data_IF_626148853531
#
_entry.id   IF_626148853531
#
_cell.length_a   1.000
_cell.length_b   1.000
_cell.length_c   1.000
_cell.angle_alpha   90.00
_cell.angle_beta   90.00
_cell.angle_gamma   90.00
#
_symmetry.space_group_name_H-M   'P 1'
#
loop_
_entity.id
_entity.type
_entity.pdbx_description
1 polymer ?
#
# COMPACT_ATOMS: atom_id res chain seq x y z
N UNK A 1 24.36 41.66 14.71
CA UNK A 1 23.24 42.18 13.56
C UNK A 1 23.84 41.52 12.29
N UNK A 2 23.35 39.91 11.95
CA UNK A 2 23.81 39.64 10.57
C UNK A 2 22.81 39.50 10.13
N UNK A 3 21.80 39.76 8.88
CA UNK A 3 20.73 39.72 8.67
C UNK A 3 21.47 39.81 7.19
N UNK A 4 21.20 38.42 6.47
CA UNK A 4 21.46 38.03 4.99
C UNK A 4 20.38 37.66 4.96
N UNK A 5 19.61 38.54 4.35
CA UNK A 5 18.79 38.66 3.24
C UNK A 5 19.43 38.70 1.55
N UNK A 6 19.27 37.03 0.85
CA UNK A 6 19.40 36.60 0.10
C UNK A 6 18.78 35.67 -0.68
N UNK A 7 17.74 36.11 -1.84
CA UNK A 7 16.90 35.37 -2.36
C UNK A 7 16.10 36.36 -3.28
N UNK A 8 16.34 37.53 -3.68
CA UNK A 8 15.32 38.08 -4.80
C UNK A 8 15.24 37.68 -6.26
N UNK A 9 14.55 35.87 -5.84
CA UNK A 9 13.65 35.58 -7.06
C UNK A 9 12.32 34.95 -6.66
N UNK A 10 11.41 35.76 -7.41
CA UNK A 10 10.00 35.72 -7.09
C UNK A 10 9.48 34.39 -6.92
N UNK A 11 9.95 33.47 -6.24
CA UNK A 11 9.46 31.83 -6.53
C UNK A 11 8.06 31.97 -6.20
N UNK A 12 7.25 31.59 -6.92
CA UNK A 12 5.62 31.67 -7.22
C UNK A 12 5.84 30.08 -6.68
N UNK A 13 5.31 29.34 -5.20
CA UNK A 13 4.84 28.38 -5.07
C UNK A 13 3.51 28.08 -5.43
N UNK A 14 3.43 27.40 -6.51
CA UNK A 14 2.06 26.75 -6.48
C UNK A 14 0.84 26.37 -5.22
N UNK A 15 -0.15 27.42 -5.11
CA UNK A 15 -1.41 27.32 -3.92
C UNK A 15 -1.75 25.74 -3.22
N UNK A 16 -1.81 24.45 -4.36
CA UNK A 16 -2.12 23.68 -3.89
C UNK A 16 -0.89 22.71 -3.43
N UNK A 17 0.70 23.23 -3.65
CA UNK A 17 1.73 22.44 -3.33
C UNK A 17 1.75 21.88 -1.83
N UNK A 18 1.58 22.80 -1.60
CA UNK A 18 1.81 22.72 0.54
C UNK A 18 0.50 21.79 0.79
N UNK A 19 -0.43 21.79 0.27
CA UNK A 19 -1.66 20.67 0.56
C UNK A 19 -1.21 19.18 0.04
N UNK A 20 -0.81 18.92 -1.17
CA UNK A 20 -0.15 17.75 -2.06
C UNK A 20 0.74 17.20 -0.87
N UNK A 21 1.92 17.95 -0.14
CA UNK A 21 2.67 17.56 0.13
C UNK A 21 2.24 16.92 1.28
N UNK A 22 1.76 17.86 2.46
CA UNK A 22 0.91 17.18 3.20
C UNK A 22 0.14 16.03 3.56
N UNK A 23 -0.57 15.89 2.17
CA UNK A 23 -0.97 14.65 2.23
C UNK A 23 -0.48 13.20 2.27
N UNK A 24 0.51 13.64 1.00
CA UNK A 24 1.68 12.48 0.73
C UNK A 24 2.44 12.53 1.92
N UNK A 25 2.96 13.30 2.88
CA UNK A 25 3.13 13.01 3.86
C UNK A 25 2.67 12.02 4.71
N UNK A 26 1.45 12.79 5.24
CA UNK A 26 0.34 12.16 5.99
C UNK A 26 0.05 10.45 5.61
N UNK A 27 0.02 10.12 4.29
CA UNK A 27 0.07 8.77 3.66
C UNK A 27 1.26 7.85 4.01
N UNK A 28 2.30 8.98 3.51
CA UNK A 28 3.54 7.74 3.67
C UNK A 28 3.80 7.47 5.47
N UNK A 29 3.43 8.09 6.84
CA UNK A 29 3.57 8.10 8.26
C UNK A 29 2.41 7.12 8.24
N UNK A 30 1.37 7.30 7.73
CA UNK A 30 0.49 5.89 7.75
C UNK A 30 0.64 4.74 7.26
N UNK A 31 1.34 4.61 6.42
CA UNK A 31 1.43 2.83 5.53
C UNK A 31 3.17 2.60 5.61
N UNK A 32 3.56 3.41 5.83
CA UNK A 32 5.33 2.83 6.49
C UNK A 32 5.98 2.45 5.63
N UNK A 33 5.61 2.31 3.85
CA UNK A 33 6.50 2.01 2.96
C UNK A 33 7.78 1.67 3.20
N UNK A 34 8.12 0.18 2.69
CA UNK A 34 9.80 -0.19 3.10
C UNK A 34 10.66 0.47 2.41
N UNK A 35 10.03 1.08 0.58
CA UNK A 35 10.29 1.87 -0.29
C UNK A 35 9.95 3.13 -0.34
N UNK A 36 10.43 3.91 0.02
CA UNK A 36 9.36 5.40 0.16
C UNK A 36 9.47 6.32 -1.38
N UNK A 37 10.43 5.53 -2.19
CA UNK A 37 10.79 5.89 -3.70
C UNK A 37 9.36 5.58 -4.10
N UNK A 38 9.95 4.33 -4.30
CA UNK A 38 8.58 3.07 -5.23
C UNK A 38 7.12 3.63 -5.04
N UNK A 39 7.33 3.28 -3.72
CA UNK A 39 5.52 3.99 -3.33
C UNK A 39 5.52 5.00 -3.39
N UNK A 40 6.14 6.38 -3.56
CA UNK A 40 5.97 7.48 -3.50
C UNK A 40 5.05 7.82 -5.25
N UNK A 41 6.16 6.98 -6.18
CA UNK A 41 5.99 7.04 -7.45
C UNK A 41 4.35 5.77 -7.90
N UNK A 42 4.01 5.05 -6.81
CA UNK A 42 2.97 4.79 -7.01
C UNK A 42 1.60 5.46 -6.53
N UNK A 43 1.95 6.04 -6.01
CA UNK A 43 0.86 6.56 -4.68
C UNK A 43 0.67 7.94 -5.56
N UNK A 44 1.61 8.97 -6.35
CA UNK A 44 1.39 9.89 -7.20
C UNK A 44 1.09 9.71 -8.34
N UNK A 45 1.45 8.42 -8.93
CA UNK A 45 0.43 7.86 -10.59
C UNK A 45 -0.64 7.41 -10.06
N UNK A 46 -1.47 7.13 -8.90
CA UNK A 46 -2.69 6.59 -8.80
C UNK A 46 -3.64 8.00 -8.53
N UNK A 47 -3.12 8.74 -7.85
CA UNK A 47 -3.40 10.73 -7.67
C UNK A 47 -3.34 11.04 -9.08
N UNK A 48 -2.91 10.87 -10.11
CA UNK A 48 -2.48 11.97 -11.48
C UNK A 48 -3.99 10.66 -12.17
N UNK A 49 -4.12 9.20 -11.88
CA UNK A 49 -5.50 8.33 -12.79
C UNK A 49 -6.58 8.38 -12.23
N UNK A 50 -6.43 8.94 -10.96
CA UNK A 50 -8.01 9.26 -10.15
C UNK A 50 -8.28 7.91 -9.42
N UNK A 51 -7.09 6.91 -9.17
CA UNK A 51 -7.49 6.15 -8.61
C UNK A 51 -6.81 5.60 -7.60
N UNK A 52 -7.46 4.56 -6.63
CA UNK A 52 -7.03 4.97 -4.61
C UNK A 52 -5.69 4.73 -4.71
N UNK A 53 -4.93 5.86 -3.82
CA UNK A 53 -3.62 5.24 -3.65
C UNK A 53 -2.83 4.76 -2.41
N UNK A 54 -2.46 3.55 -2.40
CA UNK A 54 -1.59 2.63 -2.07
C UNK A 54 -1.60 3.38 -0.30
N UNK A 55 -2.45 3.53 -0.11
CA UNK A 55 -2.13 4.39 1.37
C UNK A 55 -2.94 3.79 2.17
N UNK A 56 -2.48 3.98 3.82
CA UNK A 56 -3.65 3.18 5.42
C UNK A 56 -4.00 4.20 5.28
N UNK A 57 -5.21 4.40 6.21
CA UNK A 57 -6.26 5.37 6.90
C UNK A 57 -5.80 5.40 8.34
N UNK A 58 -4.87 4.73 8.70
CA UNK A 58 -4.63 4.83 9.64
C UNK A 58 -2.98 4.41 10.23
N UNK A 59 -2.03 4.72 10.88
CA UNK A 59 -1.33 3.96 11.14
C UNK A 59 -1.05 2.67 12.13
N UNK A 60 -0.47 1.38 12.18
CA UNK A 60 -0.58 0.09 12.53
C UNK A 60 0.29 0.09 13.68
N UNK A 61 0.43 -0.62 14.66
CA UNK A 61 1.38 -1.13 15.81
C UNK A 61 1.29 -2.10 15.96
N UNK A 62 2.43 -3.61 16.29
CA UNK A 62 3.56 -3.01 16.17
C UNK A 62 4.11 -2.45 14.62
N UNK A 63 5.13 -1.40 14.76
CA UNK A 63 5.47 -1.43 12.87
C UNK A 63 6.69 -2.53 13.00
N UNK A 64 6.27 -3.52 11.75
CA UNK A 64 6.73 -4.50 11.71
C UNK A 64 7.43 -4.26 10.29
N UNK A 65 8.79 -4.39 10.03
CA UNK A 65 8.96 -4.63 8.60
C UNK A 65 10.04 -6.31 8.75
N UNK A 66 9.48 -7.11 7.13
CA UNK A 66 10.41 -8.00 6.71
C UNK A 66 11.68 -7.58 6.23
N UNK A 67 12.73 -8.59 6.24
CA UNK A 67 13.96 -8.30 5.68
C UNK A 67 14.04 -8.04 4.19
N UNK A 68 12.92 -8.31 3.29
CA UNK A 68 13.13 -8.22 1.90
C UNK A 68 12.15 -7.38 1.98
N UNK A 69 11.16 -6.16 2.39
CA UNK A 69 9.90 -5.73 2.16
C UNK A 69 9.09 -4.75 3.90
N UNK A 70 7.81 -4.32 3.34
CA UNK A 70 7.18 -4.15 4.74
C UNK A 70 6.26 -5.86 4.33
N UNK A 71 6.03 -6.01 5.83
CA UNK A 71 5.30 -6.69 6.31
C UNK A 71 3.80 -7.21 6.09
N UNK A 72 3.17 -7.68 5.65
CA UNK A 72 1.63 -7.88 5.38
C UNK A 72 1.36 -7.32 6.37
N UNK A 73 0.31 -6.09 7.12
CA UNK A 73 -0.59 -6.30 7.80
C UNK A 73 -2.09 -5.71 7.65
N UNK A 74 -3.43 -5.76 8.48
CA UNK A 74 -5.05 -5.81 8.12
C UNK A 74 -4.58 -4.58 7.74
N UNK A 75 -4.39 -3.54 7.54
CA UNK A 75 -4.41 -1.96 7.40
C UNK A 75 -3.87 -1.96 5.59
N UNK A 76 -2.69 -2.73 5.21
CA UNK A 76 -2.53 -3.27 3.88
C UNK A 76 -3.90 -3.98 3.33
N UNK A 77 -3.95 -4.91 4.00
CA UNK A 77 -5.55 -6.19 3.39
C UNK A 77 -6.82 -5.01 2.79
N UNK A 78 -6.53 -3.87 3.73
CA UNK A 78 -8.23 -2.97 3.33
C UNK A 78 -7.34 -1.98 2.34
N UNK A 79 -6.29 -1.79 2.13
CA UNK A 79 -5.77 -1.10 1.10
C UNK A 79 -6.04 -1.63 -0.73
N UNK A 80 -5.87 -3.13 -0.43
CA UNK A 80 -5.53 -3.96 -1.23
C UNK A 80 -7.20 -4.28 -1.68
N UNK A 81 -8.03 -4.56 -0.91
CA UNK A 81 -9.83 -4.40 -1.02
C UNK A 81 -10.02 -3.39 -1.52
N UNK A 82 -9.88 -2.16 -1.60
CA UNK A 82 -10.19 -0.78 -1.98
C UNK A 82 -9.09 -0.66 -3.23
N UNK A 83 -8.62 -0.96 -3.45
CA UNK A 83 -7.89 -0.87 -4.56
C UNK A 83 -8.04 -1.55 -6.02
N UNK A 84 -8.94 -2.54 -5.26
CA UNK A 84 -8.59 -4.09 -6.10
C UNK A 84 -10.47 -3.99 -6.61
N UNK A 85 -11.48 -3.46 -5.54
CA UNK A 85 -12.79 -3.00 -5.86
C UNK A 85 -13.48 -4.17 -5.49
N UNK A 86 -14.59 -4.35 -6.03
CA UNK A 86 -15.71 -5.71 -5.56
C UNK A 86 -14.83 -7.01 -5.02
N UNK A 87 -15.25 -7.32 -3.61
CA UNK A 87 -15.00 -8.19 -3.53
C UNK A 87 -14.95 -9.66 -4.03
N UNK A 88 -16.02 -9.86 -4.27
CA UNK A 88 -16.42 -11.30 -5.38
C UNK A 88 -16.26 -11.18 -6.86
N UNK A 89 -15.29 -9.99 -7.32
CA UNK A 89 -15.07 -10.36 -8.82
C UNK A 89 -13.81 -10.79 -8.73
N UNK A 90 -13.35 -11.49 -10.00
CA UNK A 90 -12.21 -12.08 -10.34
C UNK A 90 -11.16 -10.80 -11.30
N UNK A 91 -9.76 -11.01 -10.99
CA UNK A 91 -8.97 -10.17 -11.75
C UNK A 91 -7.84 -10.86 -12.25
N UNK A 92 -7.20 -9.94 -13.07
CA UNK A 92 -5.84 -10.75 -13.45
C UNK A 92 -4.72 -10.94 -12.68
N UNK A 93 -3.90 -11.89 -12.48
CA UNK A 93 -2.65 -12.23 -11.60
C UNK A 93 -2.00 -10.65 -11.89
N UNK A 94 -1.66 -10.49 -12.44
CA UNK A 94 -1.12 -9.04 -13.07
C UNK A 94 -0.96 -7.92 -12.00
N UNK A 95 -2.70 -8.04 -12.31
CA UNK A 95 -3.08 -6.54 -11.21
C UNK A 95 -2.89 -6.62 -9.56
N UNK A 96 -3.37 -8.11 -9.47
CA UNK A 96 -2.71 -8.22 -7.75
C UNK A 96 -1.38 -7.88 -7.50
N UNK A 97 -0.34 -8.77 -8.58
CA UNK A 97 1.18 -8.45 -8.39
C UNK A 97 1.71 -6.95 -8.72
N UNK A 98 1.19 -5.90 -9.10
CA UNK A 98 0.99 -4.97 -9.38
C UNK A 98 0.66 -4.44 -8.23
N UNK A 99 -0.57 -4.36 -7.77
CA UNK A 99 -1.28 -3.73 -6.38
C UNK A 99 -0.37 -3.82 -4.92
N UNK A 100 0.07 -5.14 -4.99
CA UNK A 100 1.27 -5.44 -4.17
C UNK A 100 2.37 -5.26 -3.85
N UNK A 101 2.83 -5.09 -5.23
CA UNK A 101 4.41 -4.37 -5.27
C UNK A 101 4.23 -2.77 -5.12
N UNK A 102 3.15 -2.27 -5.51
CA UNK A 102 2.80 -0.84 -5.07
C UNK A 102 3.06 -0.30 -3.97
N UNK A 103 2.39 -1.59 -3.08
CA UNK A 103 2.57 -1.35 -1.63
C UNK A 103 3.82 -1.50 -0.86
N UNK A 104 5.16 -1.83 -1.31
CA UNK A 104 6.36 -2.31 -1.40
C UNK A 104 6.28 -3.76 -0.05
N UNK A 105 5.18 -4.50 -0.67
CA UNK A 105 5.50 -6.18 0.43
C UNK A 105 6.23 -6.84 -0.14
N UNK A 106 6.36 -7.69 0.83
CA UNK A 106 7.52 -9.22 0.65
C UNK A 106 6.87 -9.91 -0.65
N UNK A 107 7.54 -9.78 -1.89
CA UNK A 107 6.83 -10.90 -2.97
C UNK A 107 7.07 -12.32 -2.47
N UNK A 108 8.05 -12.63 -1.50
CA UNK A 108 8.30 -14.17 -0.68
C UNK A 108 6.36 -14.33 -0.42
N UNK A 109 5.84 -13.67 0.23
CA UNK A 109 4.41 -13.47 1.02
C UNK A 109 3.42 -13.74 -0.36
N UNK A 110 3.57 -13.11 -1.27
CA UNK A 110 2.80 -13.18 -2.89
C UNK A 110 3.07 -14.59 -3.04
N UNK A 111 4.07 -15.03 -3.31
CA UNK A 111 4.49 -16.27 -3.84
C UNK A 111 3.60 -17.38 -3.25
N UNK A 112 3.64 -17.19 -1.88
CA UNK A 112 3.38 -18.04 -0.97
C UNK A 112 1.90 -18.31 -1.39
N UNK A 113 0.99 -16.81 -1.09
CA UNK A 113 -0.51 -16.90 -1.08
C UNK A 113 -1.03 -17.61 -2.80
N UNK A 114 -0.13 -17.32 -3.67
CA UNK A 114 -0.47 -17.38 -5.32
C UNK A 114 -0.28 -19.36 -4.78
N UNK A 115 0.88 -19.66 -4.24
CA UNK A 115 0.98 -21.49 -5.06
C UNK A 115 -0.63 -21.90 -3.92
N UNK A 116 -0.39 -21.42 -2.64
CA UNK A 116 -1.78 -22.07 -1.59
C UNK A 116 -2.96 -21.93 -2.22
N UNK A 117 -3.26 -20.33 -3.25
CA UNK A 117 -4.71 -20.36 -4.14
C UNK A 117 -4.45 -20.90 -5.32
N UNK A 118 -3.67 -21.72 -5.62
CA UNK A 118 -3.31 -21.93 -7.25
C UNK A 118 -4.10 -21.23 -8.02
N UNK A 119 -3.71 -19.87 -7.90
CA UNK A 119 -3.91 -18.88 -9.03
C UNK A 119 -2.91 -19.33 -10.35
N UNK A 120 -3.66 -19.15 -11.35
CA UNK A 120 -2.77 -19.01 -12.66
C UNK A 120 -2.94 -17.48 -13.43
N UNK A 121 -4.09 -17.64 -13.91
CA UNK A 121 -4.53 -16.43 -14.89
C UNK A 121 -4.96 -15.24 -14.17
N UNK A 122 -6.03 -15.70 -13.27
CA UNK A 122 -7.26 -15.09 -12.88
C UNK A 122 -6.93 -15.22 -11.44
N UNK A 123 -7.25 -14.78 -10.53
CA UNK A 123 -7.81 -14.53 -9.23
C UNK A 123 -8.70 -14.16 -8.74
N UNK A 124 -9.88 -14.40 -7.55
CA UNK A 124 -10.83 -14.08 -7.33
C UNK A 124 -10.44 -13.42 -5.84
N UNK A 125 -10.94 -12.13 -5.63
CA UNK A 125 -10.60 -11.00 -4.62
C UNK A 125 -10.43 -11.72 -3.27
N UNK A 126 -11.76 -12.00 -3.10
CA UNK A 126 -12.17 -13.15 -2.16
C UNK A 126 -11.10 -14.34 -1.38
N UNK A 127 -10.80 -14.69 -2.42
CA UNK A 127 -10.10 -16.28 -2.29
C UNK A 127 -8.73 -15.58 -1.58
N UNK A 128 -8.20 -14.55 -2.53
CA UNK A 128 -6.70 -13.71 -2.23
C UNK A 128 -6.74 -13.44 -0.72
N UNK A 129 -7.51 -12.89 -0.37
CA UNK A 129 -7.58 -11.63 0.69
C UNK A 129 -7.77 -12.79 1.52
N UNK A 130 -8.64 -14.11 1.67
CA UNK A 130 -9.31 -14.96 2.91
C UNK A 130 -7.98 -15.52 3.23
N UNK A 131 -6.44 -16.04 1.54
CA UNK A 131 -5.19 -16.62 1.80
C UNK A 131 -4.34 -15.74 2.45
N UNK A 132 -4.21 -14.45 2.32
CA UNK A 132 -3.56 -13.47 2.47
C UNK A 132 -3.76 -13.05 4.53
N UNK A 133 -5.03 -13.31 4.43
CA UNK A 133 -5.56 -12.66 6.05
C UNK A 133 -4.82 -14.30 7.01
N UNK A 134 -5.00 -15.24 6.60
CA UNK A 134 -4.39 -16.19 6.81
C UNK A 134 -2.90 -15.82 6.96
N UNK A 135 -1.94 -15.98 6.66
CA UNK A 135 -0.95 -15.25 7.01
C UNK A 135 -0.67 -14.50 8.02
N UNK A 136 -1.47 -13.69 8.58
CA UNK A 136 -1.92 -12.68 9.42
C UNK A 136 -2.00 -13.49 11.25
N UNK A 137 -3.12 -14.83 10.62
CA UNK A 137 -3.09 -15.32 11.94
C UNK A 137 -2.37 -16.14 12.63
N UNK A 138 -2.05 -15.89 13.92
CA UNK A 138 -0.84 -17.02 14.16
C UNK A 138 -1.61 -18.92 14.26
N UNK A 139 -2.69 -18.54 14.15
CA UNK A 139 -3.51 -19.59 14.19
C UNK A 139 -4.77 -19.67 13.46
N UNK A 140 -5.72 -20.74 13.22
CA UNK A 140 -6.98 -21.08 12.09
C UNK A 140 -8.12 -20.00 13.08
N UNK A 141 -7.87 -20.16 14.35
CA UNK A 141 -9.06 -19.20 14.99
C UNK A 141 -8.75 -17.60 14.86
N UNK A 142 -7.56 -17.29 14.99
CA UNK A 142 -7.24 -15.77 15.25
C UNK A 142 -7.65 -15.32 13.48
N UNK A 143 -7.21 -16.01 12.59
CA UNK A 143 -7.77 -16.22 10.84
C UNK A 143 -9.50 -16.06 10.73
N UNK A 144 -10.27 -16.62 11.63
CA UNK A 144 -11.45 -16.60 11.62
C UNK A 144 -12.19 -15.31 12.26
N UNK A 145 -11.18 -14.72 13.04
CA UNK A 145 -11.51 -13.22 13.37
C UNK A 145 -11.69 -12.36 12.26
N UNK A 146 -10.87 -12.46 11.65
CA UNK A 146 -10.20 -11.38 10.57
C UNK A 146 -10.88 -11.67 8.84
N UNK A 147 -11.87 -12.80 9.10
CA UNK A 147 -12.17 -12.90 7.62
C UNK A 147 -13.83 -12.63 8.08
#
# INVERSE_FOLDING_TARGET
>A
MINEERGTSSISVPPKLPVILKQFCKAAIRTQPYDLLKWSTAYFSALAEGSEPPSKTRLEYPLETAANGSCLTFGLLKVLLRQLGDYNKTVAVEVILKRWTDLCLDITDLNLIMIVGKFRRKCQIKKFLAIAAGLLGSSLFDTMLII
#
